data_IF_577331132855
#
_entry.id   IF_577331132855
#
_cell.length_a   1.000
_cell.length_b   1.000
_cell.length_c   1.000
_cell.angle_alpha   90.00
_cell.angle_beta   90.00
_cell.angle_gamma   90.00
#
_symmetry.space_group_name_H-M   'P 1'
#
loop_
_entity.id
_entity.type
_entity.pdbx_description
1 polymer ?
#
# COMPACT_ATOMS: atom_id res chain seq x y z
N UNK A 1 26.04 1.80 -1.75
CA UNK A 1 26.68 0.56 -1.10
C UNK A 1 25.75 -0.40 -1.65
N UNK A 2 26.40 -1.90 -1.21
CA UNK A 2 26.35 -2.96 -2.01
C UNK A 2 24.88 -3.34 -1.40
N UNK A 3 24.32 -4.78 -2.07
CA UNK A 3 24.14 -5.72 -1.76
C UNK A 3 23.24 -6.93 -2.58
N UNK A 4 24.09 -7.38 -3.46
CA UNK A 4 23.31 -8.60 -4.10
C UNK A 4 23.10 -9.97 -2.96
N UNK A 5 21.90 -10.51 -3.43
CA UNK A 5 21.27 -11.84 -2.91
C UNK A 5 21.71 -13.06 -3.27
N UNK A 6 22.29 -14.23 -3.40
CA UNK A 6 21.76 -15.28 -4.32
C UNK A 6 21.15 -16.06 -3.39
N UNK A 7 20.01 -16.99 -4.46
CA UNK A 7 18.92 -17.81 -4.22
C UNK A 7 20.08 -19.40 -3.82
N UNK A 8 20.46 -19.78 -2.63
CA UNK A 8 20.26 -21.23 -2.98
C UNK A 8 19.17 -22.33 -2.92
N UNK A 9 19.13 -23.22 -3.04
CA UNK A 9 17.95 -24.58 -3.84
C UNK A 9 18.52 -25.19 -2.39
N UNK A 10 17.14 -26.28 -2.03
CA UNK A 10 16.78 -26.96 -0.70
C UNK A 10 17.50 -27.89 -1.76
N UNK A 11 18.53 -29.04 -0.29
CA UNK A 11 18.64 -30.87 -0.66
C UNK A 11 17.17 -31.50 -0.56
N UNK A 12 17.33 -32.03 -1.45
CA UNK A 12 16.70 -33.93 -0.60
C UNK A 12 17.19 -34.73 0.42
N UNK A 13 16.61 -35.31 0.87
CA UNK A 13 16.49 -36.46 2.12
C UNK A 13 16.37 -38.15 1.44
N UNK A 14 17.26 -38.47 2.16
CA UNK A 14 17.46 -40.26 1.21
C UNK A 14 15.97 -41.10 1.68
N UNK A 15 15.32 -41.34 0.98
CA UNK A 15 14.80 -42.69 1.61
C UNK A 15 15.39 -44.41 1.87
N UNK A 16 14.73 -44.64 2.75
CA UNK A 16 15.54 -45.98 3.19
C UNK A 16 14.11 -46.81 3.11
N UNK A 17 14.79 -48.38 2.43
CA UNK A 17 13.78 -49.45 2.14
C UNK A 17 13.75 -50.03 3.31
N UNK A 18 12.86 -51.21 3.65
CA UNK A 18 13.19 -51.87 4.69
C UNK A 18 12.11 -53.32 3.72
N UNK A 19 12.28 -54.26 3.59
CA UNK A 19 12.43 -55.30 3.30
C UNK A 19 12.30 -56.24 4.56
N UNK A 20 11.58 -57.29 4.94
CA UNK A 20 11.66 -58.63 4.77
C UNK A 20 9.96 -59.05 5.38
N UNK A 21 9.62 -60.14 5.04
CA UNK A 21 8.68 -61.43 5.49
C UNK A 21 8.24 -62.46 4.44
N UNK A 22 8.84 -63.76 4.42
CA UNK A 22 8.86 -64.81 3.82
C UNK A 22 9.80 -65.92 4.10
N UNK A 23 9.02 -66.63 5.16
CA UNK A 23 9.54 -67.80 5.58
C UNK A 23 8.27 -68.65 6.37
N UNK A 24 7.58 -69.49 5.11
CA UNK A 24 6.82 -70.46 4.89
C UNK A 24 7.32 -71.58 5.29
N UNK A 25 6.58 -72.76 6.13
CA UNK A 25 6.97 -73.91 6.49
C UNK A 25 6.64 -75.25 5.72
N UNK A 26 7.67 -76.18 5.17
CA UNK A 26 7.63 -77.20 4.87
C UNK A 26 8.20 -78.33 5.33
N UNK A 27 6.72 -79.27 5.90
CA UNK A 27 7.01 -80.69 6.42
C UNK A 27 5.94 -81.31 6.25
N UNK A 28 6.07 -82.05 4.89
CA UNK A 28 5.44 -82.92 4.88
C UNK A 28 5.60 -84.12 4.44
N UNK A 29 6.24 -85.27 5.37
CA UNK A 29 6.59 -86.80 4.93
C UNK A 29 5.64 -87.53 4.97
N UNK A 30 4.88 -88.47 4.09
CA UNK A 30 4.40 -89.43 3.70
C UNK A 30 4.94 -90.45 4.57
N UNK A 31 4.05 -91.47 5.42
CA UNK A 31 4.58 -93.18 5.62
C UNK A 31 2.88 -93.31 5.96
N UNK A 32 2.45 -94.41 4.61
CA UNK A 32 1.17 -94.84 4.96
C UNK A 32 2.04 -96.62 4.95
N UNK A 33 1.33 -97.03 6.06
CA UNK A 33 1.51 -98.67 5.67
C UNK A 33 2.03 -99.36 7.31
N UNK A 34 1.06 -99.63 7.92
CA UNK A 34 1.46 -101.10 8.73
C UNK A 34 0.05 -101.91 9.14
N UNK A 35 -0.63 -102.60 8.13
CA UNK A 35 -1.00 -103.99 8.49
C UNK A 35 -1.87 -104.01 9.88
N UNK A 36 -2.98 -104.10 10.28
CA UNK A 36 -3.72 -105.32 11.06
C UNK A 36 -2.44 -106.48 11.31
N UNK A 37 -2.22 -106.85 12.90
CA UNK A 37 -2.12 -107.40 13.74
C UNK A 37 -3.25 -107.65 15.07
N UNK A 38 -3.32 -108.61 14.80
CA UNK A 38 -4.55 -109.53 16.13
C UNK A 38 -3.82 -108.99 17.26
N UNK A 39 -5.09 -108.36 17.66
CA UNK A 39 -4.20 -108.22 19.51
C UNK A 39 -4.28 -109.43 20.40
N UNK A 40 -3.11 -109.47 20.87
CA UNK A 40 -2.21 -110.29 22.14
C UNK A 40 -2.04 -109.20 22.96
N UNK A 41 -2.34 -109.59 24.05
CA UNK A 41 -2.09 -108.12 25.27
C UNK A 41 -0.74 -107.76 25.58
N UNK A 42 0.08 -108.49 24.83
CA UNK A 42 1.42 -108.31 25.14
C UNK A 42 1.86 -107.42 23.86
N UNK A 43 1.52 -107.24 22.19
CA UNK A 43 1.65 -106.46 21.40
C UNK A 43 1.25 -105.16 21.73
N UNK A 44 0.41 -105.11 22.28
CA UNK A 44 -0.17 -103.17 22.57
C UNK A 44 0.81 -103.24 23.57
N UNK A 45 1.03 -103.63 24.61
CA UNK A 45 2.45 -103.24 25.86
C UNK A 45 3.98 -102.88 24.96
N UNK A 46 4.23 -103.98 24.16
CA UNK A 46 5.45 -103.45 23.18
C UNK A 46 5.13 -102.84 22.87
N UNK A 47 4.12 -102.10 22.02
CA UNK A 47 3.94 -100.92 20.85
C UNK A 47 4.27 -99.96 22.00
N UNK A 48 3.40 -99.99 23.11
CA UNK A 48 3.37 -98.59 24.38
C UNK A 48 4.53 -98.53 24.52
N UNK A 49 5.47 -99.66 24.95
CA UNK A 49 6.67 -99.28 25.55
C UNK A 49 7.92 -98.65 24.11
N UNK A 50 7.52 -99.21 23.05
CA UNK A 50 7.98 -98.62 22.11
C UNK A 50 7.90 -97.37 21.95
N UNK A 51 6.86 -96.91 21.97
CA UNK A 51 5.94 -95.33 21.96
C UNK A 51 6.68 -94.54 22.78
N UNK A 52 6.81 -95.37 23.65
CA UNK A 52 7.02 -94.15 25.45
C UNK A 52 9.03 -94.29 25.36
N UNK A 53 9.35 -95.26 24.95
CA UNK A 53 10.78 -95.50 24.30
C UNK A 53 11.26 -94.33 23.36
N UNK A 54 10.68 -94.47 22.36
CA UNK A 54 11.34 -93.28 21.19
C UNK A 54 10.52 -91.82 21.93
N UNK A 55 9.56 -91.66 22.34
CA UNK A 55 9.54 -90.52 23.19
C UNK A 55 10.33 -90.19 24.14
N UNK A 56 11.28 -90.59 25.09
CA UNK A 56 12.40 -90.83 25.82
C UNK A 56 13.98 -90.59 25.04
N UNK A 57 13.83 -91.42 23.96
CA UNK A 57 15.38 -91.02 22.87
C UNK A 57 14.88 -89.77 22.36
N UNK A 58 13.90 -89.01 21.81
CA UNK A 58 13.64 -87.58 21.28
C UNK A 58 13.75 -86.88 22.18
N UNK A 59 13.47 -87.16 23.36
CA UNK A 59 13.55 -85.76 24.90
C UNK A 59 15.01 -85.71 24.67
N UNK A 60 15.74 -87.13 24.78
CA UNK A 60 16.83 -86.61 25.34
C UNK A 60 17.96 -86.20 24.15
N UNK A 61 17.68 -86.59 22.90
CA UNK A 61 18.28 -85.97 21.63
C UNK A 61 17.94 -84.48 21.55
N UNK A 62 16.49 -84.04 21.33
CA UNK A 62 16.24 -82.74 21.75
C UNK A 62 15.47 -82.24 22.47
N UNK A 63 16.02 -82.04 23.73
CA UNK A 63 15.75 -81.64 25.07
C UNK A 63 14.79 -80.40 24.56
N UNK A 64 13.44 -80.01 24.95
CA UNK A 64 12.51 -79.03 24.88
C UNK A 64 13.04 -77.85 24.97
N UNK A 65 13.18 -76.27 24.29
CA UNK A 65 13.92 -75.13 24.31
C UNK A 65 13.93 -74.85 26.05
N UNK A 66 14.33 -74.80 26.87
CA UNK A 66 14.31 -74.62 28.26
C UNK A 66 14.10 -72.70 28.43
N UNK A 67 12.59 -72.33 28.85
CA UNK A 67 12.07 -71.33 28.55
C UNK A 67 12.42 -70.17 29.88
N UNK A 68 12.94 -71.34 31.04
CA UNK A 68 12.75 -70.83 32.64
C UNK A 68 13.89 -71.25 33.20
N UNK A 69 15.34 -70.20 32.71
CA UNK A 69 16.45 -70.91 33.70
C UNK A 69 16.40 -70.90 35.36
N UNK A 70 15.16 -70.06 35.91
CA UNK A 70 15.78 -70.54 37.29
C UNK A 70 14.45 -71.57 38.32
N UNK A 71 13.48 -71.88 37.06
CA UNK A 71 12.58 -73.09 36.85
C UNK A 71 13.37 -74.57 36.77
N UNK A 72 14.33 -74.00 35.67
CA UNK A 72 14.86 -75.45 34.86
C UNK A 72 16.16 -75.98 36.17
N UNK A 73 16.63 -74.59 37.15
CA UNK A 73 17.69 -74.69 37.82
C UNK A 73 17.10 -75.39 39.45
N UNK A 74 15.86 -75.30 39.57
CA UNK A 74 15.06 -75.88 40.99
C UNK A 74 14.90 -77.04 40.57
N UNK A 75 14.28 -77.16 38.84
CA UNK A 75 13.78 -78.87 39.25
C UNK A 75 15.22 -79.68 38.43
N UNK A 76 17.21 -79.35 38.25
CA UNK A 76 18.12 -80.18 38.60
C UNK A 76 18.02 -80.36 39.75
N UNK A 77 17.62 -79.39 40.96
CA UNK A 77 18.23 -79.61 42.12
C UNK A 77 17.10 -80.66 42.56
N UNK A 78 15.84 -81.28 42.34
CA UNK A 78 15.04 -81.95 42.26
C UNK A 78 15.44 -83.62 42.59
N UNK A 79 15.32 -84.09 44.06
CA UNK A 79 15.61 -85.80 44.16
C UNK A 79 14.31 -86.52 44.09
N UNK A 80 13.78 -86.00 44.31
CA UNK A 80 11.71 -86.94 44.82
C UNK A 80 10.83 -86.23 43.61
N UNK A 81 9.99 -87.35 43.68
CA UNK A 81 8.77 -87.14 42.99
C UNK A 81 8.06 -85.27 43.57
N UNK A 82 8.01 -85.63 44.59
CA UNK A 82 7.31 -84.67 45.82
C UNK A 82 8.30 -83.52 45.62
N UNK A 83 9.81 -83.14 45.29
CA UNK A 83 10.41 -82.28 45.42
C UNK A 83 10.26 -81.44 44.03
N UNK A 84 10.15 -82.40 42.97
CA UNK A 84 10.00 -82.06 41.23
C UNK A 84 8.34 -81.42 41.60
N UNK A 85 7.01 -81.71 41.86
CA UNK A 85 6.09 -81.29 41.94
C UNK A 85 6.14 -80.11 42.62
N UNK A 86 6.77 -79.88 44.13
CA UNK A 86 6.76 -78.37 45.09
C UNK A 86 7.63 -77.50 44.22
N UNK A 87 8.89 -78.10 42.88
CA UNK A 87 9.43 -77.38 42.40
C UNK A 87 8.71 -76.61 41.07
N UNK A 88 7.94 -77.24 40.36
CA UNK A 88 7.17 -77.49 39.32
C UNK A 88 6.19 -76.08 39.95
N UNK A 89 5.50 -76.19 41.07
CA UNK A 89 4.16 -75.51 41.49
C UNK A 89 4.18 -74.20 42.05
N UNK A 90 6.03 -73.84 42.62
CA UNK A 90 6.11 -72.66 43.53
C UNK A 90 6.39 -71.79 42.51
N UNK A 91 5.64 -70.40 43.00
CA UNK A 91 5.90 -69.34 42.48
C UNK A 91 7.20 -68.83 41.56
N UNK A 92 7.22 -67.84 40.10
CA UNK A 92 8.75 -67.75 40.08
C UNK A 92 8.94 -66.29 41.30
N UNK A 93 10.13 -66.34 42.04
CA UNK A 93 10.24 -64.99 42.63
C UNK A 93 11.66 -65.10 42.47
N UNK A 94 11.42 -63.13 41.67
CA UNK A 94 12.16 -62.81 40.92
C UNK A 94 13.44 -62.41 42.21
N UNK A 95 14.78 -62.47 41.72
CA UNK A 95 16.19 -61.89 42.71
C UNK A 95 15.52 -60.70 43.46
N UNK A 96 15.93 -60.22 44.56
CA UNK A 96 15.93 -59.47 44.83
C UNK A 96 15.94 -58.03 44.51
N UNK A 97 17.37 -58.38 44.10
CA UNK A 97 17.81 -56.80 42.79
C UNK A 97 17.17 -56.55 41.72
N UNK A 98 16.54 -57.89 41.14
CA UNK A 98 15.85 -57.48 39.80
C UNK A 98 14.43 -57.00 40.43
N UNK A 99 13.75 -56.93 41.56
CA UNK A 99 12.51 -56.57 41.95
C UNK A 99 12.68 -55.16 42.03
N UNK A 100 14.07 -54.98 43.06
CA UNK A 100 14.22 -54.03 43.04
C UNK A 100 14.58 -52.48 41.97
N UNK A 101 15.54 -53.05 40.80
CA UNK A 101 15.27 -52.36 39.50
C UNK A 101 14.34 -51.89 38.58
N UNK A 102 13.02 -53.27 39.01
CA UNK A 102 11.56 -52.84 38.58
C UNK A 102 11.05 -51.79 39.15
N UNK A 103 11.25 -51.71 40.32
CA UNK A 103 10.49 -50.84 40.83
C UNK A 103 11.11 -49.54 40.79
N UNK A 104 12.52 -48.96 40.83
CA UNK A 104 13.19 -48.16 39.84
C UNK A 104 12.82 -47.78 38.31
N UNK A 105 12.61 -49.01 37.82
CA UNK A 105 12.27 -48.29 36.43
C UNK A 105 10.66 -47.87 36.43
N UNK A 106 9.94 -48.71 37.26
CA UNK A 106 8.28 -48.17 37.38
C UNK A 106 8.38 -46.34 37.90
N UNK A 107 9.29 -45.78 38.75
CA UNK A 107 9.50 -45.09 39.34
C UNK A 107 9.61 -43.83 38.31
N UNK A 108 10.74 -43.85 37.52
CA UNK A 108 11.12 -43.76 36.53
C UNK A 108 10.37 -43.35 35.22
N UNK A 109 9.62 -44.15 35.11
CA UNK A 109 8.26 -44.20 33.92
C UNK A 109 7.60 -43.52 34.08
N UNK A 110 6.68 -43.21 35.41
CA UNK A 110 6.11 -42.42 36.20
C UNK A 110 6.34 -41.43 36.10
N UNK A 111 7.74 -40.83 36.49
CA UNK A 111 8.19 -39.82 36.55
C UNK A 111 8.44 -38.89 34.84
N UNK A 112 9.19 -39.79 33.70
CA UNK A 112 8.94 -39.38 32.58
C UNK A 112 7.28 -39.18 32.39
N UNK A 113 6.52 -40.08 32.48
CA UNK A 113 5.05 -39.72 32.37
C UNK A 113 4.55 -38.75 32.48
N UNK A 114 4.88 -38.17 34.05
CA UNK A 114 4.65 -36.08 34.38
C UNK A 114 5.39 -35.67 33.19
N UNK A 115 6.29 -36.00 32.67
CA UNK A 115 7.10 -34.94 32.44
C UNK A 115 7.02 -34.50 30.85
N UNK A 116 6.60 -35.81 30.36
CA UNK A 116 5.26 -35.81 28.84
C UNK A 116 4.29 -34.94 29.22
N UNK A 117 3.46 -35.39 29.98
CA UNK A 117 1.84 -34.51 30.18
C UNK A 117 2.70 -32.96 30.17
N UNK A 118 3.66 -32.28 31.23
CA UNK A 118 3.80 -31.44 31.39
C UNK A 118 4.40 -30.32 29.92
N UNK A 119 5.28 -31.45 29.56
CA UNK A 119 6.06 -30.99 28.46
C UNK A 119 4.65 -30.81 27.39
N UNK A 120 3.62 -31.80 26.69
CA UNK A 120 2.36 -31.54 26.12
C UNK A 120 1.86 -30.12 26.57
N UNK A 121 1.47 -30.31 27.68
CA UNK A 121 0.96 -29.19 28.46
C UNK A 121 1.33 -27.65 27.94
N UNK A 122 3.12 -27.79 28.13
CA UNK A 122 3.46 -26.75 27.80
C UNK A 122 3.71 -26.52 25.47
N UNK A 123 3.75 -27.21 25.13
CA UNK A 123 3.32 -27.40 23.92
C UNK A 123 1.79 -26.69 23.15
N UNK A 124 0.98 -27.29 24.09
CA UNK A 124 -0.01 -26.90 23.56
C UNK A 124 -0.23 -25.41 23.73
N UNK A 125 0.18 -24.69 24.79
CA UNK A 125 -0.15 -23.78 25.54
C UNK A 125 0.67 -22.53 24.36
N UNK A 126 2.05 -22.96 23.94
CA UNK A 126 2.78 -22.18 22.70
C UNK A 126 2.44 -22.38 21.83
N UNK A 127 1.67 -23.23 21.27
CA UNK A 127 0.97 -23.39 19.82
C UNK A 127 -0.23 -22.37 20.21
N UNK A 128 -0.94 -22.40 21.17
CA UNK A 128 -2.14 -21.33 21.18
C UNK A 128 -1.78 -19.79 21.59
N UNK A 129 -0.52 -19.67 21.90
CA UNK A 129 0.15 -18.24 21.42
C UNK A 129 0.67 -17.68 20.50
N UNK A 130 1.46 -19.07 19.81
CA UNK A 130 1.41 -18.21 18.44
C UNK A 130 0.54 -18.81 17.51
N UNK A 131 -0.65 -19.04 17.61
CA UNK A 131 -1.65 -19.06 17.00
C UNK A 131 -2.70 -16.65 16.73
N UNK A 132 -2.19 -17.09 18.50
CA UNK A 132 -3.06 -15.59 18.79
C UNK A 132 -2.27 -14.45 17.98
N UNK A 133 -1.00 -14.66 18.31
CA UNK A 133 0.21 -13.73 17.47
C UNK A 133 -0.19 -13.73 16.23
N UNK A 134 0.56 -14.94 15.40
CA UNK A 134 0.33 -15.08 14.00
C UNK A 134 -1.51 -14.41 13.35
N UNK A 135 -2.63 -14.82 14.26
CA UNK A 135 -3.89 -13.81 14.14
C UNK A 135 -3.72 -12.33 14.10
N UNK A 136 -2.93 -11.76 14.81
CA UNK A 136 -2.61 -10.04 14.99
C UNK A 136 -1.55 -9.96 14.25
N UNK A 137 -0.46 -10.22 13.64
CA UNK A 137 0.42 -10.28 12.54
C UNK A 137 -0.20 -10.01 11.27
N UNK A 138 -1.43 -11.08 11.03
CA UNK A 138 -2.03 -11.09 9.63
C UNK A 138 -2.94 -9.84 10.04
N UNK A 139 -3.46 -9.47 11.31
CA UNK A 139 -4.64 -8.54 10.96
C UNK A 139 -3.84 -6.81 10.86
N UNK A 140 -2.31 -6.85 11.48
CA UNK A 140 -1.07 -5.51 11.55
C UNK A 140 -1.15 -5.22 9.93
N UNK A 141 -0.81 -6.69 9.37
CA UNK A 141 -0.27 -6.90 7.75
C UNK A 141 -1.94 -6.14 7.06
N UNK A 142 -3.09 -6.37 7.45
CA UNK A 142 -4.37 -6.01 6.79
C UNK A 142 -4.49 -4.70 6.61
N UNK A 143 -4.53 -4.18 8.22
CA UNK A 143 -4.42 -2.38 8.60
C UNK A 143 -3.22 -1.94 7.94
N UNK A 144 -2.11 -2.31 7.46
CA UNK A 144 -0.95 -2.05 7.02
C UNK A 144 -1.36 -1.27 5.05
N UNK A 145 -1.71 -2.13 4.80
CA UNK A 145 -1.97 -2.37 3.54
C UNK A 145 -3.43 -1.43 3.14
N UNK A 146 -4.70 -1.59 4.15
CA UNK A 146 -5.85 -0.31 4.56
C UNK A 146 -5.22 1.14 4.29
N UNK A 147 -4.18 1.26 5.01
CA UNK A 147 -3.38 2.66 5.36
C UNK A 147 -2.77 3.09 4.01
N UNK A 148 -1.62 2.06 3.62
CA UNK A 148 -1.27 2.64 2.91
C UNK A 148 -2.32 2.84 1.21
N UNK A 149 -2.99 1.87 1.12
CA UNK A 149 -4.12 2.34 0.48
C UNK A 149 -4.60 3.52 0.36
N UNK A 150 -5.22 3.93 1.58
CA UNK A 150 -5.92 5.57 1.60
C UNK A 150 -4.55 6.62 1.89
N UNK A 151 -3.46 6.34 1.94
CA UNK A 151 -2.27 7.14 1.59
C UNK A 151 -2.16 7.45 0.07
N UNK A 152 -2.61 6.38 -0.61
CA UNK A 152 -2.16 6.28 -2.11
C UNK A 152 -3.49 7.39 -2.84
N UNK A 153 -4.59 7.24 -2.07
CA UNK A 153 -5.32 7.98 -2.62
C UNK A 153 -5.02 9.48 -2.38
N UNK A 154 -4.85 9.93 -0.81
CA UNK A 154 -4.17 11.37 -0.34
C UNK A 154 -3.43 11.78 -1.56
N UNK A 155 -2.17 11.21 -1.92
CA UNK A 155 -1.11 11.60 -2.34
C UNK A 155 -1.55 11.62 -3.99
N UNK A 156 -2.58 11.20 -4.78
CA UNK A 156 -2.79 11.40 -6.02
C UNK A 156 -4.30 12.76 -6.07
N UNK A 157 -4.62 13.04 -4.66
CA UNK A 157 -5.64 14.18 -4.65
C UNK A 157 -4.80 14.93 -4.54
N UNK A 158 -3.54 14.99 -3.33
CA UNK A 158 -2.81 16.34 -3.53
C UNK A 158 -2.10 16.64 -4.70
N UNK A 159 -1.40 15.53 -5.67
CA UNK A 159 -1.29 16.02 -7.25
C UNK A 159 -2.20 17.10 -8.14
N UNK A 160 -3.43 16.54 -7.71
CA UNK A 160 -4.38 17.27 -8.58
C UNK A 160 -4.76 18.57 -7.83
N UNK A 161 -4.39 18.66 -6.89
CA UNK A 161 -4.77 19.93 -6.32
C UNK A 161 -3.65 20.90 -6.41
N UNK A 162 -2.37 20.36 -6.17
CA UNK A 162 -0.85 21.00 -7.30
C UNK A 162 -0.95 21.86 -8.17
N UNK A 163 -1.82 20.34 -8.85
CA UNK A 163 -1.89 21.16 -10.95
C UNK A 163 -3.17 22.28 -10.67
N UNK A 164 -4.24 21.88 -10.31
CA UNK A 164 -5.05 22.89 -9.80
C UNK A 164 -4.81 24.57 -9.10
N UNK A 165 -3.56 24.07 -8.21
CA UNK A 165 -2.49 25.70 -7.52
C UNK A 165 -1.74 26.20 -8.98
N UNK A 166 -1.55 25.53 -9.85
CA UNK A 166 -0.39 25.78 -11.02
C UNK A 166 -1.48 26.71 -12.00
N UNK A 167 -2.51 26.02 -12.24
CA UNK A 167 -3.36 26.68 -13.16
C UNK A 167 -3.99 28.08 -13.11
N UNK A 168 -4.20 27.85 -11.71
CA UNK A 168 -4.46 28.85 -10.90
C UNK A 168 -3.31 30.23 -11.27
N UNK A 169 -2.35 30.05 -10.64
CA UNK A 169 -1.22 30.73 -10.64
C UNK A 169 -0.81 31.54 -12.30
N UNK A 170 -0.87 30.64 -13.05
CA UNK A 170 -0.94 31.55 -14.63
C UNK A 170 -2.16 32.28 -14.56
N UNK A 171 -3.51 31.96 -14.08
CA UNK A 171 -4.95 33.11 -14.95
C UNK A 171 -4.49 34.25 -14.22
N UNK A 172 -3.95 34.02 -12.41
CA UNK A 172 -4.09 35.50 -11.67
C UNK A 172 -2.99 36.38 -12.07
N UNK A 173 -1.36 35.32 -12.67
CA UNK A 173 -0.57 36.08 -13.51
C UNK A 173 -1.47 36.49 -14.84
N UNK A 174 -1.67 35.86 -15.85
CA UNK A 174 -2.68 36.97 -16.70
C UNK A 174 -3.60 37.88 -16.92
N UNK A 175 -4.69 37.43 -15.50
CA UNK A 175 -4.84 38.77 -14.38
C UNK A 175 -4.34 40.02 -14.81
N UNK A 176 -3.21 40.00 -13.58
CA UNK A 176 -2.71 40.89 -13.26
C UNK A 176 -1.63 41.62 -14.68
N UNK A 177 -1.31 41.11 -16.03
CA UNK A 177 -1.14 41.60 -17.38
C UNK A 177 -1.92 42.22 -17.78
N UNK A 178 -3.13 41.88 -17.92
CA UNK A 178 -4.87 42.62 -17.91
C UNK A 178 -4.94 44.07 -17.46
N UNK A 179 -4.90 43.79 -16.19
CA UNK A 179 -5.45 45.11 -15.38
C UNK A 179 -3.85 45.88 -15.79
N UNK A 180 -2.89 45.58 -15.71
CA UNK A 180 -1.76 46.45 -15.84
C UNK A 180 -1.91 47.30 -17.66
N UNK A 181 -2.43 46.41 -18.71
CA UNK A 181 -3.00 47.15 -19.72
C UNK A 181 -3.81 47.97 -19.74
N UNK A 182 -4.58 47.89 -18.85
CA UNK A 182 -6.25 48.69 -18.56
C UNK A 182 -5.50 49.85 -18.06
N UNK A 183 -4.71 49.53 -16.87
CA UNK A 183 -4.58 51.17 -16.30
C UNK A 183 -3.40 52.11 -17.26
N UNK A 184 -2.60 50.94 -18.28
CA UNK A 184 -1.69 51.80 -19.46
C UNK A 184 -3.03 52.73 -20.32
N UNK A 185 -3.55 52.31 -20.57
CA UNK A 185 -4.99 52.88 -21.76
C UNK A 185 -5.75 53.86 -20.66
N UNK A 186 -5.81 53.58 -19.81
CA UNK A 186 -6.74 54.65 -18.86
C UNK A 186 -5.51 56.17 -18.66
N UNK A 187 -4.43 55.99 -18.51
CA UNK A 187 -3.56 56.91 -18.19
C UNK A 187 -3.50 57.50 -19.51
N UNK A 188 -3.14 56.98 -20.70
CA UNK A 188 -3.42 57.56 -21.94
C UNK A 188 -4.15 58.35 -22.44
N UNK A 189 -5.79 57.55 -22.27
CA UNK A 189 -6.73 58.47 -22.19
C UNK A 189 -6.86 59.90 -21.20
N UNK A 190 -6.26 59.55 -20.18
CA UNK A 190 -6.38 60.88 -18.97
C UNK A 190 -5.84 62.24 -19.57
N UNK A 191 -4.30 61.85 -20.03
CA UNK A 191 -3.94 62.67 -20.96
C UNK A 191 -4.32 62.91 -22.09
N UNK A 192 -4.86 62.43 -23.00
CA UNK A 192 -5.70 63.04 -24.12
C UNK A 192 -6.84 64.13 -23.76
N UNK A 193 -7.74 63.41 -22.75
CA UNK A 193 -8.56 64.24 -22.06
C UNK A 193 -8.28 65.72 -21.84
N UNK A 194 -6.92 65.63 -20.95
CA UNK A 194 -6.56 66.67 -20.47
C UNK A 194 -5.67 68.02 -21.54
N UNK A 195 -5.24 66.71 -22.80
CA UNK A 195 -4.76 67.78 -23.93
C UNK A 195 -6.03 68.21 -24.54
N UNK A 196 -7.18 67.90 -24.72
CA UNK A 196 -8.33 68.26 -25.47
C UNK A 196 -9.10 69.21 -24.37
N UNK A 197 -8.87 69.16 -22.73
CA UNK A 197 -9.34 70.18 -22.34
C UNK A 197 -8.24 72.01 -22.46
N UNK A 198 -7.27 71.77 -22.65
CA UNK A 198 -6.56 72.60 -23.02
C UNK A 198 -6.26 73.19 -24.20
N UNK A 199 -6.45 72.41 -25.02
CA UNK A 199 -6.86 73.17 -26.10
C UNK A 199 -8.47 73.87 -26.59
N UNK A 200 -9.32 73.29 -26.01
CA UNK A 200 -10.44 74.11 -25.77
C UNK A 200 -10.55 75.50 -25.15
N UNK A 201 -9.90 75.16 -23.88
CA UNK A 201 -9.57 76.55 -22.85
C UNK A 201 -8.79 77.47 -23.58
N UNK A 202 -7.65 77.45 -24.55
CA UNK A 202 -7.03 78.37 -25.27
C UNK A 202 -7.57 78.85 -26.67
N UNK A 203 -8.45 78.07 -27.59
CA UNK A 203 -9.55 78.28 -28.21
C UNK A 203 -10.49 79.13 -27.85
N UNK A 204 -11.05 79.02 -26.22
CA UNK A 204 -11.63 79.92 -25.65
C UNK A 204 -11.69 81.32 -25.45
N UNK A 205 -10.47 81.27 -24.95
CA UNK A 205 -9.38 82.89 -24.70
C UNK A 205 -9.22 83.22 -26.14
N UNK A 206 -8.62 82.56 -27.19
CA UNK A 206 -8.67 83.14 -28.70
C UNK A 206 -10.04 83.61 -29.15
N UNK A 207 -10.99 83.37 -28.40
CA UNK A 207 -12.14 83.66 -29.16
C UNK A 207 -12.89 85.15 -28.74
N UNK A 208 -12.32 84.87 -27.04
CA UNK A 208 -12.89 85.65 -26.27
C UNK A 208 -11.95 87.10 -27.21
N UNK A 209 -10.70 87.11 -27.04
CA UNK A 209 -9.74 87.91 -27.45
C UNK A 209 -10.47 88.71 -29.23
N UNK A 210 -10.81 87.97 -30.14
CA UNK A 210 -11.14 88.17 -31.23
C UNK A 210 -12.76 88.71 -30.70
N UNK A 211 -13.14 88.80 -30.49
CA UNK A 211 -14.39 89.16 -29.91
C UNK A 211 -14.22 91.17 -29.32
N UNK A 212 -13.22 90.66 -28.39
CA UNK A 212 -12.84 92.03 -27.59
C UNK A 212 -12.52 92.70 -28.95
N UNK A 213 -11.39 92.45 -29.73
CA UNK A 213 -10.78 93.51 -30.64
C UNK A 213 -12.14 93.68 -31.95
N UNK A 214 -13.19 93.09 -32.15
CA UNK A 214 -14.60 93.16 -32.70
C UNK A 214 -15.66 94.28 -32.09
N UNK A 215 -15.90 94.14 -31.00
CA UNK A 215 -16.53 95.05 -30.18
C UNK A 215 -15.51 96.73 -30.02
N UNK A 216 -14.52 96.35 -30.03
CA UNK A 216 -13.83 98.00 -30.38
C UNK A 216 -13.70 98.55 -31.57
N UNK A 217 -13.77 97.57 -32.63
CA UNK A 217 -13.97 98.09 -34.24
C UNK A 217 -15.44 99.01 -34.12
N UNK A 218 -16.12 97.86 -33.37
CA UNK A 218 -17.75 98.48 -33.46
C UNK A 218 -17.60 99.54 -32.91
N UNK A 219 -17.50 100.50 -31.39
CA UNK A 219 -17.38 101.00 -30.59
C UNK A 219 -17.17 102.38 -31.95
N UNK A 220 -15.33 102.27 -32.74
CA UNK A 220 -15.28 102.94 -33.10
C UNK A 220 -16.01 103.63 -34.23
N UNK A 221 -16.80 102.42 -35.27
CA UNK A 221 -17.41 102.92 -36.45
C UNK A 221 -18.73 103.56 -35.76
N UNK A 222 -19.02 103.11 -34.30
CA UNK A 222 -20.46 104.19 -34.09
C UNK A 222 -20.41 105.41 -33.40
N UNK A 223 -18.98 105.93 -32.92
CA UNK A 223 -18.48 106.65 -32.54
C UNK A 223 -18.25 107.19 -33.90
N UNK A 224 -17.57 107.16 -34.95
CA UNK A 224 -17.59 108.15 -36.25
C UNK A 224 -18.91 108.64 -37.17
N UNK A 225 -19.63 107.64 -36.67
CA UNK A 225 -21.39 107.81 -37.00
C UNK A 225 -21.86 109.01 -36.36
N UNK A 226 -21.59 109.07 -34.60
CA UNK A 226 -22.38 110.36 -34.24
C UNK A 226 -21.58 111.45 -34.00
N UNK A 227 -20.13 111.41 -34.90
CA UNK A 227 -19.05 112.88 -34.93
C UNK A 227 -19.69 113.19 -36.40
N UNK A 228 -20.38 112.36 -37.28
CA UNK A 228 -20.76 112.82 -38.75
C UNK A 228 -22.13 113.42 -38.38
N UNK A 229 -23.20 112.59 -37.88
CA UNK A 229 -24.26 112.97 -37.34
C UNK A 229 -24.44 114.65 -36.93
N UNK A 230 -23.26 114.47 -35.73
CA UNK A 230 -23.48 115.80 -35.14
C UNK A 230 -22.21 117.02 -35.73
N UNK A 231 -21.56 116.65 -36.83
CA UNK A 231 -21.29 117.38 -38.23
C UNK A 231 -22.29 118.21 -39.19
N UNK A 232 -23.69 117.15 -39.25
CA UNK A 232 -24.32 117.56 -39.87
C UNK A 232 -25.52 118.72 -38.90
N UNK A 233 -25.06 119.52 -38.72
CA UNK A 233 -26.93 120.56 -38.87
C UNK A 233 -26.37 120.58 -40.29
N UNK A 234 -27.43 120.48 -41.05
CA UNK A 234 -27.21 120.56 -42.66
C UNK A 234 -26.73 119.46 -43.41
N UNK A 235 -27.87 119.16 -44.20
CA UNK A 235 -27.65 118.33 -46.18
C UNK A 235 -27.17 116.85 -45.83
N UNK A 236 -28.52 116.54 -46.61
CA UNK A 236 -29.07 115.29 -46.59
C UNK A 236 -27.79 114.22 -46.91
N UNK A 237 -27.73 113.12 -47.05
CA UNK A 237 -27.07 111.85 -48.06
C UNK A 237 -25.53 112.10 -48.51
N UNK A 238 -24.33 112.06 -47.69
CA UNK A 238 -23.41 111.51 -48.27
C UNK A 238 -22.94 110.13 -48.57
N UNK A 239 -22.41 109.22 -49.32
CA UNK A 239 -22.42 107.70 -49.00
C UNK A 239 -20.78 107.97 -48.34
N UNK A 240 -20.59 106.87 -47.64
CA UNK A 240 -19.48 106.58 -46.50
C UNK A 240 -18.10 106.80 -47.06
N UNK A 241 -17.19 107.49 -46.62
CA UNK A 241 -15.86 107.58 -47.42
C UNK A 241 -15.28 105.88 -47.98
N UNK A 242 -14.68 106.24 -48.76
CA UNK A 242 -14.36 104.79 -49.52
C UNK A 242 -12.89 103.69 -48.33
N UNK A 243 -12.70 104.94 -47.49
CA UNK A 243 -11.84 104.49 -46.27
C UNK A 243 -12.48 103.59 -45.02
N UNK A 244 -13.30 104.02 -44.63
CA UNK A 244 -14.47 102.61 -44.13
C UNK A 244 -14.97 101.30 -44.89
N UNK A 245 -15.35 101.37 -46.27
CA UNK A 245 -15.99 100.72 -47.06
C UNK A 245 -14.24 99.20 -47.04
N UNK A 246 -13.10 100.35 -47.36
CA UNK A 246 -11.65 99.59 -46.81
C UNK A 246 -11.60 99.06 -45.56
N UNK A 247 -11.90 99.38 -44.83
CA UNK A 247 -11.73 98.92 -42.90
C UNK A 247 -13.20 97.97 -42.59
N UNK A 248 -13.44 97.70 -43.34
CA UNK A 248 -14.81 96.68 -43.13
C UNK A 248 -14.69 95.51 -44.01
N UNK A 249 -13.55 95.81 -45.29
CA UNK A 249 -13.33 94.73 -46.00
C UNK A 249 -12.21 93.66 -45.23
N UNK A 250 -10.95 94.91 -44.83
CA UNK A 250 -10.01 94.54 -43.94
C UNK A 250 -10.40 93.47 -42.82
N UNK A 251 -11.26 93.94 -42.28
CA UNK A 251 -12.06 93.70 -40.48
C UNK A 251 -12.85 92.39 -41.12
N UNK A 252 -13.31 91.89 -41.91
CA UNK A 252 -14.12 90.54 -42.78
C UNK A 252 -13.03 89.89 -43.13
N UNK A 253 -11.98 89.92 -43.85
CA UNK A 253 -10.62 89.72 -44.60
C UNK A 253 -9.85 88.75 -43.21
N UNK A 254 -9.68 89.61 -42.07
CA UNK A 254 -8.57 89.12 -41.22
C UNK A 254 -10.04 88.23 -40.19
N UNK A 255 -10.75 88.20 -39.91
CA UNK A 255 -11.55 87.35 -39.25
C UNK A 255 -11.55 85.97 -40.27
N UNK A 256 -12.25 86.35 -41.78
CA UNK A 256 -11.86 84.68 -42.59
C UNK A 256 -10.46 83.80 -42.05
N UNK A 257 -9.20 84.31 -42.19
CA UNK A 257 -8.45 84.21 -42.24
C UNK A 257 -8.15 83.69 -40.49
N UNK A 258 -8.34 84.18 -39.52
CA UNK A 258 -8.42 83.72 -38.18
C UNK A 258 -9.44 82.36 -37.65
N UNK A 259 -10.74 82.19 -38.89
CA UNK A 259 -11.73 80.94 -38.93
C UNK A 259 -10.74 79.95 -39.51
N UNK A 260 -9.94 80.03 -40.64
CA UNK A 260 -9.28 79.24 -41.53
C UNK A 260 -8.04 78.62 -40.79
N UNK A 261 -7.42 79.26 -40.50
CA UNK A 261 -6.07 78.78 -39.50
C UNK A 261 -6.53 78.17 -38.36
N UNK A 262 -8.15 77.93 -37.93
CA UNK A 262 -8.34 77.22 -36.32
C UNK A 262 -9.13 75.80 -36.89
N UNK A 263 -9.25 75.53 -38.05
CA UNK A 263 -9.80 74.82 -38.97
C UNK A 263 -8.79 73.58 -39.59
N UNK A 264 -7.19 74.27 -39.59
CA UNK A 264 -6.48 73.47 -39.94
C UNK A 264 -5.74 72.70 -38.61
N UNK A 265 -5.48 73.35 -37.62
CA UNK A 265 -5.06 73.14 -36.78
C UNK A 265 -5.43 72.28 -35.93
N UNK A 266 -6.79 71.87 -36.01
CA UNK A 266 -7.74 70.56 -35.75
C UNK A 266 -8.02 69.07 -36.05
N UNK A 267 -6.78 69.04 -37.25
CA UNK A 267 -6.85 67.66 -37.62
C UNK A 267 -5.51 66.88 -38.05
N UNK A 268 -4.84 67.12 -37.31
CA UNK A 268 -3.37 66.39 -36.55
C UNK A 268 -3.33 66.12 -35.28
#
# INVERSE_FOLDING_TARGET
MASTSHSQTPTSSPAVDSATCGVSGGCGASSGGLIELRGDATESLLSSMCERAKLVVGMARQPPARINSYLDQRLDSASTVQEVLTAAVAHHRLPPQEADELIRLRDEVSRLQTRCEDAERGLANEVQLRTVVEADCVRSTEDFYTMHDANQDLCTENEELVARIRELDITVAEQAHGVQRVKGHCRSSDADCAAAMRYVAQESERMKAGLAVYNAELTKLRQYLKEHDRGKCGEVGEPFPPQVYSAIAQGVQKIKELSDTGVRNSRT
#
